data_IF_247843402136
#
_entry.id   IF_247843402136
#
_cell.length_a   1.000
_cell.length_b   1.000
_cell.length_c   1.000
_cell.angle_alpha   90.00
_cell.angle_beta   90.00
_cell.angle_gamma   90.00
#
_symmetry.space_group_name_H-M   'P 1'
#
loop_
_entity.id
_entity.type
_entity.pdbx_description
1 polymer ?
#
# COMPACT_ATOMS: atom_id res chain seq x y z
N UNK A 1 -0.27 13.00 19.77
CA UNK A 1 -0.65 11.75 19.11
C UNK A 1 0.83 10.84 18.74
N UNK A 2 0.22 9.46 19.11
CA UNK A 2 0.97 8.44 19.04
C UNK A 2 0.71 7.59 17.74
N UNK A 3 1.93 7.44 16.98
CA UNK A 3 1.35 7.04 15.77
C UNK A 3 2.47 5.37 15.22
N UNK A 4 1.76 4.69 15.48
CA UNK A 4 2.52 3.08 14.96
C UNK A 4 2.77 2.60 13.58
N UNK A 5 3.83 2.11 13.54
CA UNK A 5 4.17 1.56 12.26
C UNK A 5 5.05 -0.12 12.15
N UNK A 6 3.87 -0.67 12.15
CA UNK A 6 4.24 -2.08 12.43
C UNK A 6 5.00 -2.47 10.77
N UNK A 7 5.68 -3.32 11.27
CA UNK A 7 5.82 -4.84 9.39
C UNK A 7 4.63 -5.07 9.02
N UNK A 8 4.66 -4.82 7.77
CA UNK A 8 3.79 -5.63 7.00
C UNK A 8 3.92 -7.28 7.04
N UNK A 9 2.62 -7.65 7.16
CA UNK A 9 2.54 -9.52 6.88
C UNK A 9 2.06 -10.08 5.84
N UNK A 10 1.34 -9.73 5.10
CA UNK A 10 1.22 -10.01 3.63
C UNK A 10 1.38 -10.30 2.89
N UNK A 11 2.05 -11.64 2.63
CA UNK A 11 2.36 -12.12 1.66
C UNK A 11 3.10 -10.86 0.38
N UNK A 12 4.46 -11.29 0.14
CA UNK A 12 4.59 -10.04 -1.13
C UNK A 12 4.63 -8.85 -1.02
N UNK A 13 4.17 -8.38 0.33
CA UNK A 13 4.14 -6.80 0.81
C UNK A 13 5.45 -6.29 1.23
N UNK A 14 6.79 -5.63 0.98
CA UNK A 14 7.66 -5.21 1.40
C UNK A 14 7.75 -3.78 1.50
N UNK A 15 6.52 -2.85 0.97
CA UNK A 15 6.28 -2.11 1.81
C UNK A 15 6.03 -1.51 3.41
N UNK A 16 6.69 -0.25 3.53
CA UNK A 16 5.76 0.37 4.84
C UNK A 16 5.19 1.53 4.79
N UNK A 17 4.65 1.59 5.90
CA UNK A 17 3.35 2.46 6.14
C UNK A 17 3.72 4.03 6.34
N UNK A 18 5.30 4.04 6.45
CA UNK A 18 5.60 5.81 6.75
C UNK A 18 7.36 5.96 6.08
N UNK A 19 7.67 6.50 5.14
CA UNK A 19 9.40 6.97 5.10
C UNK A 19 9.49 7.61 6.49
N UNK A 20 11.41 7.50 6.45
CA UNK A 20 11.99 8.61 7.26
C UNK A 20 11.32 9.50 7.67
N UNK A 21 11.06 10.03 5.95
CA UNK A 21 11.15 11.78 6.00
C UNK A 21 9.55 12.05 6.13
N UNK A 22 8.38 11.27 6.33
CA UNK A 22 7.58 11.56 6.66
C UNK A 22 6.89 11.52 8.02
N UNK A 23 8.50 10.51 8.71
CA UNK A 23 8.51 10.15 10.17
C UNK A 23 8.81 11.59 10.72
N UNK A 24 9.99 12.16 10.19
CA UNK A 24 10.32 13.33 10.44
C UNK A 24 9.64 14.71 10.60
N UNK A 25 8.57 14.75 9.36
CA UNK A 25 7.60 15.55 8.92
C UNK A 25 6.80 15.56 10.41
N UNK A 26 6.38 14.41 11.10
CA UNK A 26 5.54 14.17 12.26
C UNK A 26 6.31 14.53 13.58
N UNK A 27 7.07 14.10 13.73
CA UNK A 27 7.93 14.04 14.96
C UNK A 27 8.29 15.68 15.16
N UNK A 28 8.78 16.26 13.98
CA UNK A 28 9.13 17.92 14.67
C UNK A 28 7.72 18.57 14.85
N UNK A 29 6.39 18.16 14.67
CA UNK A 29 5.10 18.66 14.79
C UNK A 29 4.62 18.62 16.39
N UNK A 30 5.43 17.75 16.69
CA UNK A 30 5.44 16.25 17.81
C UNK A 30 4.53 15.64 18.26
N UNK A 31 4.63 15.04 17.09
CA UNK A 31 4.15 13.73 17.02
C UNK A 31 4.84 12.46 17.87
N UNK A 32 4.50 11.91 18.49
CA UNK A 32 5.70 10.51 18.69
C UNK A 32 5.14 9.59 18.07
N UNK A 33 6.15 9.01 17.17
CA UNK A 33 6.53 7.58 15.91
C UNK A 33 7.17 6.51 16.47
N UNK A 34 6.43 5.48 16.49
CA UNK A 34 7.10 4.23 17.01
C UNK A 34 6.80 3.24 15.39
N UNK A 35 8.57 2.60 15.24
CA UNK A 35 8.38 1.83 13.98
C UNK A 35 8.80 0.72 14.57
N UNK A 36 8.16 -0.67 13.93
CA UNK A 36 8.84 -1.79 14.52
C UNK A 36 9.82 -2.10 13.65
N UNK A 37 10.80 -3.08 14.41
CA UNK A 37 12.37 -3.23 13.98
C UNK A 37 12.06 -3.80 12.83
N UNK A 38 12.84 -3.14 11.92
CA UNK A 38 13.40 -3.88 10.67
C UNK A 38 12.10 -3.80 9.63
N UNK A 39 11.32 -3.37 9.72
CA UNK A 39 9.95 -3.07 9.32
C UNK A 39 10.16 -2.50 7.97
N UNK A 40 11.28 -1.55 8.06
CA UNK A 40 11.70 -0.66 6.15
C UNK A 40 12.74 -1.72 5.51
N UNK A 41 13.68 -2.59 6.10
CA UNK A 41 14.78 -3.50 5.60
C UNK A 41 14.43 -3.62 3.71
N UNK A 42 13.39 -3.93 3.68
CA UNK A 42 13.35 -5.06 2.29
C UNK A 42 13.03 -4.05 1.47
N UNK A 43 12.83 -2.85 1.46
CA UNK A 43 12.82 -1.51 0.66
C UNK A 43 13.92 -0.42 0.85
N UNK A 44 15.15 -0.24 1.79
CA UNK A 44 16.18 0.16 2.23
C UNK A 44 16.23 1.09 3.28
N UNK A 45 15.29 1.03 3.95
CA UNK A 45 15.26 1.80 4.64
C UNK A 45 15.68 1.32 6.44
N UNK A 46 16.07 1.21 6.83
CA UNK A 46 16.85 0.79 7.94
C UNK A 46 16.36 1.47 9.79
N UNK A 47 16.79 0.91 10.37
CA UNK A 47 16.09 1.31 11.80
C UNK A 47 16.73 2.78 11.99
N UNK A 48 18.38 2.62 11.77
CA UNK A 48 18.58 3.88 12.12
C UNK A 48 18.41 5.15 11.25
N UNK A 49 17.76 4.85 9.94
CA UNK A 49 17.47 5.82 9.47
C UNK A 49 16.09 6.31 9.96
N UNK A 50 15.14 5.87 10.67
CA UNK A 50 13.66 6.22 11.38
C UNK A 50 14.46 6.52 12.56
N UNK A 51 15.26 5.97 13.74
CA UNK A 51 16.02 6.76 14.59
C UNK A 51 16.43 8.26 14.36
N UNK A 52 17.19 8.12 13.32
CA UNK A 52 17.53 9.49 13.07
C UNK A 52 16.11 10.86 12.76
N UNK A 53 15.21 10.38 11.92
CA UNK A 53 13.99 10.81 11.47
C UNK A 53 13.08 11.32 13.41
N UNK A 54 13.55 10.30 14.17
CA UNK A 54 13.35 10.82 15.39
C UNK A 54 12.14 10.01 16.28
N UNK A 55 12.23 8.76 15.12
CA UNK A 55 11.20 7.78 15.71
C UNK A 55 11.73 6.83 16.94
N UNK A 56 11.32 6.16 17.42
CA UNK A 56 11.37 5.25 18.32
C UNK A 56 11.68 3.51 18.33
N UNK A 57 11.90 3.12 18.01
CA UNK A 57 12.47 1.35 17.67
C UNK A 57 11.51 0.36 18.81
N UNK A 58 10.17 -0.23 18.37
CA UNK A 58 9.95 -1.24 18.91
C UNK A 58 10.31 -2.52 18.48
N UNK A 59 10.13 -3.71 19.04
CA UNK A 59 10.64 -5.24 18.34
C UNK A 59 9.25 -5.62 18.34
N UNK A 60 8.59 -5.64 18.44
CA UNK A 60 7.39 -6.44 18.37
C UNK A 60 6.19 -5.75 17.48
N UNK A 61 5.43 -6.54 16.85
CA UNK A 61 4.19 -5.85 16.72
C UNK A 61 3.10 -5.67 17.59
N UNK A 62 3.27 -6.51 18.60
CA UNK A 62 1.99 -6.31 20.11
C UNK A 62 2.70 -5.18 20.84
N UNK A 63 3.99 -4.86 20.92
CA UNK A 63 4.40 -3.37 21.46
C UNK A 63 3.94 -2.06 20.33
N UNK A 64 3.88 -2.28 19.01
CA UNK A 64 3.69 -1.35 18.90
C UNK A 64 2.17 -0.94 18.68
N UNK A 65 1.63 -1.80 18.26
CA UNK A 65 -0.31 -1.90 18.41
C UNK A 65 -0.44 -0.93 19.63
N UNK A 66 -0.02 -2.21 20.88
CA UNK A 66 -0.18 -1.34 22.02
C UNK A 66 -0.10 0.19 22.61
N UNK A 67 0.99 -0.03 22.67
CA UNK A 67 1.62 1.75 22.80
C UNK A 67 0.98 2.60 21.30
N UNK A 68 0.76 2.56 20.70
CA UNK A 68 -0.16 3.58 19.67
C UNK A 68 -1.93 3.76 19.44
N UNK A 69 -1.67 5.34 19.17
CA UNK A 69 -3.29 6.00 19.08
C UNK A 69 -4.03 5.19 17.76
N UNK A 70 -3.02 5.51 16.34
CA UNK A 70 -3.34 5.22 15.39
C UNK A 70 -2.05 4.39 14.65
N UNK A 71 -2.63 3.47 13.65
CA UNK A 71 -1.67 2.75 13.25
C UNK A 71 -1.89 3.15 11.84
N UNK A 72 -0.59 3.05 11.15
CA UNK A 72 -0.49 3.29 9.79
C UNK A 72 0.41 2.03 9.02
N UNK A 73 -0.84 1.67 8.21
CA UNK A 73 -0.28 0.74 7.39
C UNK A 73 -0.22 0.88 5.81
N UNK A 74 0.36 0.01 5.17
CA UNK A 74 -0.06 -0.27 3.77
C UNK A 74 -1.73 -1.27 3.41
N UNK A 75 -1.37 -2.21 3.52
CA UNK A 75 -2.33 -3.24 4.04
C UNK A 75 -3.11 -3.10 4.96
N UNK A 76 -4.62 -4.19 4.22
CA UNK A 76 -5.94 -4.12 4.78
C UNK A 76 -5.30 -5.22 6.24
N UNK A 77 -5.52 -5.52 7.52
CA UNK A 77 -5.32 -6.07 8.56
C UNK A 77 -5.62 -7.80 7.77
N UNK A 78 -4.93 -9.08 8.28
CA UNK A 78 -5.05 -9.99 8.60
C UNK A 78 -5.43 -10.80 9.65
N UNK A 79 -5.83 -11.73 9.50
CA UNK A 79 -6.25 -12.58 10.86
C UNK A 79 -5.11 -12.66 12.26
N UNK A 80 -4.07 -12.53 11.60
CA UNK A 80 -2.90 -12.71 12.95
C UNK A 80 -2.82 -11.22 13.66
N UNK A 81 -3.65 -10.42 12.80
CA UNK A 81 -3.10 -9.13 13.31
C UNK A 81 -4.76 -8.35 14.52
N UNK A 82 -6.14 -9.38 13.86
CA UNK A 82 -6.92 -9.06 14.52
C UNK A 82 -6.98 -8.96 16.22
N UNK A 83 -6.25 -9.92 16.78
CA UNK A 83 -5.65 -9.63 18.53
C UNK A 83 -5.32 -8.38 18.99
N UNK A 84 -4.77 -7.44 17.95
CA UNK A 84 -4.14 -6.29 18.21
C UNK A 84 -4.83 -5.17 18.16
N UNK A 85 -6.36 -5.25 17.19
CA UNK A 85 -7.81 -4.00 17.06
C UNK A 85 -8.15 -3.88 18.34
N UNK A 86 -8.58 -2.53 18.47
CA UNK A 86 -9.32 -2.89 19.83
C UNK A 86 -10.03 -1.00 19.39
N UNK A 87 -10.91 -1.03 20.21
CA UNK A 87 -12.14 0.34 19.96
C UNK A 87 -11.57 1.42 20.16
N UNK A 88 -10.30 2.22 21.06
CA UNK A 88 -9.42 3.00 20.87
C UNK A 88 -8.68 3.40 20.09
N UNK A 89 -8.17 2.58 18.99
CA UNK A 89 -7.60 2.22 18.06
C UNK A 89 -7.47 3.30 16.48
N UNK A 90 -7.30 3.84 16.61
CA UNK A 90 -7.38 4.65 15.05
C UNK A 90 -6.06 3.55 13.55
N UNK A 91 -7.11 3.13 12.73
CA UNK A 91 -6.47 2.18 11.54
C UNK A 91 -6.55 2.91 10.10
N UNK A 92 -5.00 3.58 9.92
CA UNK A 92 -5.03 4.68 8.69
C UNK A 92 -4.30 3.13 7.56
N UNK A 93 -4.92 2.96 6.30
CA UNK A 93 -4.63 1.74 5.69
C UNK A 93 -5.03 1.81 4.33
N UNK A 94 -5.12 1.19 3.31
CA UNK A 94 -5.85 0.16 2.33
C UNK A 94 -6.99 -0.79 3.08
N UNK A 95 -7.82 -0.45 3.10
CA UNK A 95 -8.66 -1.90 3.59
C UNK A 95 -10.06 -2.35 2.85
N UNK A 96 -9.86 -2.03 1.72
CA UNK A 96 -10.65 -3.08 0.46
C UNK A 96 -11.53 -3.44 0.65
N UNK A 97 -12.52 -3.16 1.85
CA UNK A 97 -14.01 -3.52 2.31
C UNK A 97 -14.74 -4.22 1.24
N UNK A 98 -14.52 -3.59 -0.22
CA UNK A 98 -16.18 -4.05 -0.77
C UNK A 98 -15.10 -5.21 -1.88
N UNK A 99 -14.08 -5.60 -1.45
CA UNK A 99 -13.14 -6.46 -2.13
C UNK A 99 -13.59 -8.38 -0.99
N UNK A 100 -13.47 -7.77 0.38
CA UNK A 100 -13.50 -8.78 1.21
C UNK A 100 -14.39 -8.67 2.73
N UNK A 101 -15.67 -8.96 1.92
CA UNK A 101 -17.06 -8.40 3.08
C UNK A 101 -16.55 -9.47 4.86
N UNK A 102 -16.57 -10.19 4.67
CA UNK A 102 -15.77 -11.43 5.76
C UNK A 102 -15.07 -10.63 6.54
N UNK A 103 -13.99 -9.87 6.21
CA UNK A 103 -12.71 -9.37 6.36
C UNK A 103 -13.35 -7.92 7.25
N UNK A 104 -14.17 -7.27 6.46
CA UNK A 104 -14.90 -6.11 6.34
C UNK A 104 -15.43 -6.67 7.81
N UNK A 105 -16.66 -7.86 7.86
CA UNK A 105 -17.30 -7.93 9.17
C UNK A 105 -16.37 -8.06 10.43
N UNK A 106 -14.80 -8.48 10.24
CA UNK A 106 -14.61 -8.69 11.43
C UNK A 106 -13.85 -7.61 11.81
N UNK A 107 -13.41 -6.70 11.12
CA UNK A 107 -12.67 -5.31 11.60
C UNK A 107 -13.66 -4.87 12.31
N UNK A 108 -15.42 -4.76 11.72
CA UNK A 108 -15.98 -3.76 12.16
C UNK A 108 -16.22 -4.60 13.81
N UNK A 109 -16.19 -6.00 13.80
CA UNK A 109 -16.84 -6.47 15.06
C UNK A 109 -15.78 -6.16 16.27
N UNK A 110 -14.33 -5.76 15.94
CA UNK A 110 -12.86 -5.06 16.53
C UNK A 110 -13.34 -4.11 17.37
N UNK A 111 -14.35 -3.43 16.89
CA UNK A 111 -14.58 -1.56 16.96
C UNK A 111 -13.29 -0.92 15.98
N UNK A 112 -12.50 -1.26 15.88
CA UNK A 112 -11.33 0.19 15.24
C UNK A 112 -12.22 1.03 14.63
N UNK A 113 -11.57 2.06 14.86
CA UNK A 113 -11.84 3.00 13.94
C UNK A 113 -11.13 3.04 12.47
N UNK A 114 -11.21 2.74 11.43
CA UNK A 114 -11.01 2.52 10.41
C UNK A 114 -11.21 3.78 9.23
N UNK A 115 -9.79 4.31 9.00
CA UNK A 115 -9.89 5.48 7.37
C UNK A 115 -8.90 4.64 6.57
N UNK A 116 -9.85 4.54 5.60
CA UNK A 116 -9.69 4.02 3.96
C UNK A 116 -8.97 4.61 3.66
N UNK A 117 -6.80 4.49 3.10
CA UNK A 117 -6.73 5.15 2.11
C UNK A 117 -7.85 5.39 0.87
N UNK A 118 -8.06 4.56 -0.17
CA UNK A 118 -9.07 4.34 -0.84
C UNK A 118 -9.99 5.62 -1.01
N UNK A 119 -10.64 5.70 0.23
CA UNK A 119 -11.63 6.17 0.23
C UNK A 119 -11.34 8.43 0.35
N UNK A 120 -10.40 8.41 1.27
CA UNK A 120 -10.07 9.73 1.16
C UNK A 120 -9.93 10.62 -0.31
N UNK A 121 -10.64 11.54 -0.15
CA UNK A 121 -10.55 12.60 -1.38
C UNK A 121 -10.61 14.10 -1.12
N UNK A 122 -10.12 14.63 -2.14
CA UNK A 122 -9.81 15.68 -1.81
C UNK A 122 -11.40 16.87 -2.29
N UNK A 123 -11.16 17.78 -2.06
CA UNK A 123 -12.36 19.41 -2.58
C UNK A 123 -12.86 18.87 -3.88
N UNK A 124 -11.63 18.47 -4.74
CA UNK A 124 -12.12 18.34 -6.25
C UNK A 124 -12.75 16.60 -6.60
N UNK A 125 -13.19 16.24 -5.09
CA UNK A 125 -12.95 14.51 -5.80
C UNK A 125 -12.00 13.87 -6.11
N UNK A 126 -10.77 14.20 -6.22
CA UNK A 126 -9.71 13.34 -6.43
C UNK A 126 -9.56 12.44 -5.49
N UNK A 127 -8.75 11.81 -5.60
CA UNK A 127 -8.75 10.15 -4.44
C UNK A 127 -6.87 10.31 -4.60
N UNK A 128 -6.51 11.12 -4.10
CA UNK A 128 -4.93 11.68 -4.20
C UNK A 128 -3.80 10.47 -2.98
N UNK A 129 -4.73 9.55 -2.48
CA UNK A 129 -3.83 8.47 -1.76
C UNK A 129 -3.74 7.34 -2.66
N UNK A 130 -5.36 6.92 -3.23
CA UNK A 130 -5.12 6.34 -4.30
C UNK A 130 -4.72 6.54 -5.81
N UNK A 131 -4.59 7.34 -6.37
CA UNK A 131 -4.00 7.38 -7.89
C UNK A 131 -2.87 7.46 -8.06
N UNK A 132 -1.65 7.45 -7.00
CA UNK A 132 -0.76 6.72 -7.13
C UNK A 132 -0.24 5.09 -7.64
N UNK A 133 -1.21 4.25 -7.04
CA UNK A 133 -1.27 3.13 -7.32
C UNK A 133 -1.91 2.79 -8.33
N UNK A 134 -3.08 3.33 -8.80
CA UNK A 134 -3.64 3.18 -10.30
C UNK A 134 -2.55 3.76 -11.34
N UNK A 135 -1.90 4.86 -11.24
CA UNK A 135 -0.78 5.19 -12.34
C UNK A 135 -0.04 3.83 -12.25
N UNK A 136 0.73 3.41 -11.05
CA UNK A 136 1.82 2.04 -11.32
C UNK A 136 0.90 1.21 -11.52
N UNK A 137 -0.16 0.99 -11.36
CA UNK A 137 -0.50 -0.35 -12.02
C UNK A 137 -0.96 -0.09 -13.82
N UNK A 138 -1.41 0.89 -13.97
CA UNK A 138 -1.30 1.22 -15.56
C UNK A 138 -0.10 1.04 -16.27
N UNK A 139 1.34 1.66 -15.87
CA UNK A 139 2.00 1.32 -16.19
C UNK A 139 2.87 0.22 -16.35
N UNK A 140 2.24 -0.87 -15.23
CA UNK A 140 2.96 -2.04 -14.99
C UNK A 140 1.80 -3.40 -15.99
N UNK A 141 0.76 -2.62 -16.50
CA UNK A 141 -0.35 -3.33 -17.21
C UNK A 141 0.22 -3.88 -18.42
N UNK A 142 0.78 -3.13 -19.28
CA UNK A 142 1.37 -3.17 -20.54
C UNK A 142 2.74 -4.16 -20.87
N UNK A 143 3.65 -3.97 -19.35
CA UNK A 143 4.47 -4.86 -19.44
C UNK A 143 4.45 -5.78 -18.80
N UNK A 144 3.22 -6.29 -18.01
CA UNK A 144 2.60 -7.44 -17.38
C UNK A 144 2.18 -8.33 -18.68
N UNK A 145 1.06 -7.79 -19.46
CA UNK A 145 0.71 -8.39 -20.66
C UNK A 145 1.42 -8.54 -21.78
N UNK A 146 2.84 -7.53 -22.18
CA UNK A 146 3.55 -8.09 -23.01
C UNK A 146 4.66 -9.49 -22.52
N UNK A 147 4.66 -9.95 -21.27
CA UNK A 147 5.37 -10.78 -20.44
C UNK A 147 4.39 -12.20 -20.80
N UNK A 148 3.05 -11.91 -20.91
CA UNK A 148 2.29 -12.96 -20.87
C UNK A 148 2.05 -13.43 -22.06
N UNK A 149 2.39 -12.82 -23.26
CA UNK A 149 2.20 -12.94 -24.74
C UNK A 149 3.24 -13.48 -25.23
N UNK A 150 4.53 -13.96 -24.26
CA UNK A 150 5.44 -14.17 -24.83
C UNK A 150 5.17 -16.13 -24.62
N UNK A 151 5.81 -16.69 -25.73
CA UNK A 151 5.21 -18.17 -25.95
C UNK A 151 5.96 -18.70 -24.76
N UNK A 152 7.52 -18.69 -24.42
CA UNK A 152 7.81 -19.13 -23.03
C UNK A 152 6.91 -18.96 -22.08
N UNK A 153 5.46 -17.75 -21.79
CA UNK A 153 4.96 -18.35 -20.88
C UNK A 153 3.29 -18.46 -20.97
N UNK A 154 3.33 -18.94 -22.10
CA UNK A 154 2.26 -19.93 -22.44
C UNK A 154 1.18 -19.04 -23.63
N UNK A 155 2.18 -17.78 -23.84
CA UNK A 155 0.88 -16.85 -24.73
C UNK A 155 1.19 -17.18 -25.94
N UNK A 156 0.69 -16.31 -27.07
CA UNK A 156 0.20 -16.84 -28.37
C UNK A 156 1.89 -16.24 -29.41
N UNK A 157 2.73 -15.81 -28.25
CA UNK A 157 4.32 -15.60 -29.29
C UNK A 157 4.27 -14.34 -29.44
N UNK A 158 3.01 -13.49 -29.61
CA UNK A 158 2.91 -11.96 -30.77
C UNK A 158 3.68 -11.32 -30.02
N UNK A 159 3.96 -10.16 -30.25
CA UNK A 159 4.94 -8.95 -29.76
C UNK A 159 4.33 -7.93 -30.37
N UNK A 160 4.03 -7.06 -29.26
CA UNK A 160 3.23 -6.00 -29.16
C UNK A 160 4.65 -4.68 -29.64
N UNK A 161 4.58 -4.26 -30.91
CA UNK A 161 5.77 -3.11 -30.89
C UNK A 161 5.51 -2.83 -32.62
N UNK A 162 5.85 -2.04 -33.16
CA UNK A 162 6.00 -1.76 -35.02
C UNK A 162 7.26 -2.55 -35.28
N UNK A 163 7.24 -3.47 -36.15
CA UNK A 163 8.08 -3.90 -37.15
C UNK A 163 7.91 -3.37 -38.31
N UNK A 164 9.02 -3.13 -39.52
CA UNK A 164 8.96 -2.91 -40.65
C UNK A 164 8.60 -3.93 -41.22
N UNK A 165 7.44 -3.74 -42.43
CA UNK A 165 6.64 -4.63 -43.08
C UNK A 165 5.72 -5.79 -41.96
N UNK A 166 5.56 -5.29 -41.35
CA UNK A 166 4.09 -6.17 -40.16
C UNK A 166 3.27 -5.20 -39.95
N UNK A 167 1.86 -5.50 -40.32
CA UNK A 167 0.67 -4.89 -39.42
C UNK A 167 1.05 -4.85 -37.91
N UNK A 168 0.78 -3.25 -37.22
CA UNK A 168 1.09 -3.29 -36.43
C UNK A 168 0.08 -3.92 -35.01
N UNK A 169 -0.02 -4.18 -34.12
CA UNK A 169 -1.26 -5.18 -32.99
C UNK A 169 -1.72 -4.25 -32.55
N UNK A 170 -3.46 -4.30 -32.21
CA UNK A 170 -3.84 -3.52 -31.78
C UNK A 170 -3.99 -3.81 -30.29
N UNK A 171 -3.92 -3.02 -29.43
CA UNK A 171 -4.10 -3.12 -28.18
C UNK A 171 -5.61 -2.39 -27.63
N UNK A 172 -5.83 -3.16 -26.73
CA UNK A 172 -7.40 -2.50 -26.63
C UNK A 172 -7.51 -2.30 -25.03
N UNK A 173 -7.91 -0.93 -24.55
CA UNK A 173 -8.08 -0.46 -23.00
C UNK A 173 -9.29 -0.45 -22.75
N UNK A 174 -9.36 -1.10 -21.78
CA UNK A 174 -11.48 -1.14 -21.56
C UNK A 174 -11.23 -0.38 -20.17
N UNK A 175 -11.93 1.22 -20.13
CA UNK A 175 -12.01 1.95 -19.13
C UNK A 175 -10.74 3.16 -19.48
N UNK A 176 -11.06 4.40 -19.17
CA UNK A 176 -10.35 5.28 -18.92
C UNK A 176 -10.36 6.39 -17.93
N UNK A 177 -10.08 5.59 -16.57
CA UNK A 177 -9.48 5.59 -15.54
C UNK A 177 -8.37 6.03 -15.58
N UNK A 178 -7.65 6.11 -13.98
CA UNK A 178 -6.16 6.66 -14.30
C UNK A 178 -5.40 5.14 -14.53
N UNK A 179 -5.58 4.16 -14.09
CA UNK A 179 -5.09 2.83 -14.42
C UNK A 179 -5.06 2.62 -16.58
N UNK A 180 -6.41 2.98 -16.66
CA UNK A 180 -6.65 2.83 -18.20
C UNK A 180 -5.43 3.74 -19.20
N UNK A 181 -5.60 5.26 -18.74
CA UNK A 181 -5.23 6.16 -19.53
C UNK A 181 -3.27 5.79 -19.03
N UNK A 182 -2.83 5.41 -17.95
CA UNK A 182 -1.48 5.45 -17.81
C UNK A 182 -0.87 4.18 -18.54
N UNK A 183 -1.82 2.85 -18.85
CA UNK A 183 -1.73 2.09 -20.09
C UNK A 183 -1.59 2.18 -21.20
N UNK A 184 -1.77 3.96 -21.89
CA UNK A 184 -1.09 3.89 -23.16
C UNK A 184 -0.16 5.22 -23.12
N UNK A 185 0.47 5.54 -22.27
CA UNK A 185 1.53 6.23 -22.22
C UNK A 185 2.75 4.77 -21.69
#
# INVERSE_FOLDING_TARGET
MIIGVPSEVKNNENRIGMTPDSVSKLTKKGHEVFVQESAGANIGFFDQDFISAGAKILKTPEDVYKSSEMIVKVKEPIPSEYKFLREDLTLFTYLHLAGDPQNAKKLIDTGVTGIAYETVTSDNGSMPLLAPMSTIAGQLAFTVGTYHLLKQNLGKGVMIGNLKDIDPRVVTVIGAGVSGTQSIY
#
